data_IF_249546440535
#
_entry.id   IF_249546440535
#
_cell.length_a   1.000
_cell.length_b   1.000
_cell.length_c   1.000
_cell.angle_alpha   90.00
_cell.angle_beta   90.00
_cell.angle_gamma   90.00
#
_symmetry.space_group_name_H-M   'P 1'
#
loop_
_entity.id
_entity.type
_entity.pdbx_description
1 polymer ?
#
# COMPACT_ATOMS: atom_id res chain seq x y z
N UNK A 1 -22.31 -19.43 -18.57
CA UNK A 1 -21.46 -18.43 -18.68
C UNK A 1 -21.09 -18.00 -17.33
N UNK A 2 -19.99 -18.76 -16.28
CA UNK A 2 -19.86 -18.50 -15.17
C UNK A 2 -18.60 -18.91 -14.78
N UNK A 3 -17.51 -18.95 -15.14
CA UNK A 3 -16.63 -19.40 -14.39
C UNK A 3 -15.83 -18.39 -13.51
N UNK A 4 -16.03 -17.45 -13.26
CA UNK A 4 -15.55 -16.72 -12.15
C UNK A 4 -16.78 -16.10 -10.93
N UNK A 5 -16.13 -16.71 -9.91
CA UNK A 5 -17.34 -16.39 -8.42
C UNK A 5 -17.04 -14.95 -8.12
N UNK A 6 -17.80 -14.03 -8.16
CA UNK A 6 -18.36 -13.21 -8.48
C UNK A 6 -17.40 -12.19 -6.67
N UNK A 7 -16.58 -11.10 -6.75
CA UNK A 7 -16.08 -10.44 -5.21
C UNK A 7 -16.99 -10.06 -4.32
N UNK A 8 -18.28 -9.73 -4.67
CA UNK A 8 -19.24 -9.21 -3.82
C UNK A 8 -20.44 -9.61 -3.80
N UNK A 9 -20.73 -10.73 -3.37
CA UNK A 9 -22.18 -11.26 -2.84
C UNK A 9 -23.39 -10.38 -3.28
N UNK A 10 -24.75 -10.94 -3.33
CA UNK A 10 -25.72 -10.17 -3.12
C UNK A 10 -25.89 -9.03 -1.72
N UNK A 11 -25.92 -10.07 -0.47
CA UNK A 11 -26.00 -9.36 0.51
C UNK A 11 -24.75 -8.45 0.41
N UNK A 12 -23.12 -8.89 0.00
CA UNK A 12 -22.43 -7.74 -0.25
C UNK A 12 -22.98 -6.58 -0.29
N UNK A 13 -23.61 -6.30 -1.83
CA UNK A 13 -24.11 -5.36 -2.35
C UNK A 13 -25.32 -4.55 -1.46
N UNK A 14 -25.56 -4.95 -0.24
CA UNK A 14 -26.77 -4.28 0.59
C UNK A 14 -25.55 -3.76 1.79
N UNK A 15 -24.62 -4.39 2.18
CA UNK A 15 -23.55 -3.77 3.20
C UNK A 15 -22.68 -2.76 2.98
N UNK A 16 -22.81 -2.46 0.77
CA UNK A 16 -21.79 -1.07 0.86
C UNK A 16 -23.07 0.17 0.82
N UNK A 17 -24.23 -0.63 0.55
CA UNK A 17 -25.10 0.94 0.51
C UNK A 17 -25.58 1.13 2.13
N UNK A 18 -25.43 0.55 3.50
CA UNK A 18 -25.45 0.82 4.91
C UNK A 18 -23.80 1.28 5.39
N UNK A 19 -23.15 1.19 4.32
CA UNK A 19 -21.07 1.07 4.53
C UNK A 19 -21.11 2.63 5.02
N UNK A 20 -20.75 3.21 6.06
CA UNK A 20 -20.43 4.40 6.74
C UNK A 20 -18.74 4.51 7.58
N UNK A 21 -18.12 5.63 6.63
CA UNK A 21 -16.49 5.22 7.15
C UNK A 21 -16.41 5.95 8.33
N UNK A 22 -15.70 5.35 9.11
CA UNK A 22 -15.75 5.49 10.35
C UNK A 22 -13.82 5.78 10.79
N UNK A 23 -12.98 6.77 10.04
CA UNK A 23 -11.57 7.23 10.11
C UNK A 23 -11.23 8.41 10.70
N UNK A 24 -10.33 8.71 11.18
CA UNK A 24 -9.38 9.82 11.82
C UNK A 24 -8.18 9.51 12.10
N UNK A 25 -7.47 11.01 11.52
CA UNK A 25 -6.23 11.02 12.24
C UNK A 25 -6.36 12.22 13.80
N UNK A 26 -5.42 11.81 14.46
CA UNK A 26 -5.31 12.76 15.58
C UNK A 26 -3.38 13.14 15.52
N UNK A 27 -2.84 12.78 14.26
CA UNK A 27 -1.20 13.10 14.28
C UNK A 27 -1.40 14.88 14.37
N UNK A 28 -0.29 15.36 14.70
CA UNK A 28 0.30 16.92 15.04
C UNK A 28 0.41 17.01 14.04
N UNK A 29 0.95 16.78 12.84
CA UNK A 29 1.21 16.92 12.06
C UNK A 29 -0.21 17.45 10.68
N UNK A 30 -0.31 16.35 11.36
CA UNK A 30 -2.25 16.26 9.94
C UNK A 30 -2.82 17.30 10.38
N UNK A 31 -3.34 17.73 11.35
CA UNK A 31 -3.89 18.35 12.27
C UNK A 31 -3.66 19.98 12.11
N UNK A 32 -2.65 20.16 12.32
CA UNK A 32 -2.00 21.59 12.31
C UNK A 32 -1.50 21.86 10.96
N UNK A 33 -0.79 21.42 9.92
CA UNK A 33 -0.29 21.24 8.73
C UNK A 33 -0.56 20.59 7.45
N UNK A 34 -0.90 19.46 7.66
CA UNK A 34 -1.84 19.01 6.06
C UNK A 34 -3.22 19.42 5.98
N UNK A 35 -3.81 19.08 6.92
CA UNK A 35 -5.49 19.33 7.07
C UNK A 35 -5.77 21.06 6.60
N UNK A 36 -5.20 21.79 7.12
CA UNK A 36 -5.32 23.27 6.69
C UNK A 36 -4.43 23.46 5.41
N UNK A 37 -3.58 23.05 4.84
CA UNK A 37 -2.84 23.18 3.81
C UNK A 37 -4.11 22.57 2.48
N UNK A 38 -3.98 21.19 2.66
CA UNK A 38 -4.89 20.81 1.97
C UNK A 38 -6.57 21.43 1.64
N UNK A 39 -7.39 21.89 2.95
CA UNK A 39 -8.61 22.39 2.68
C UNK A 39 -8.01 23.47 1.70
N UNK A 40 -7.03 24.23 1.65
CA UNK A 40 -6.72 25.76 1.34
C UNK A 40 -6.47 25.40 -0.47
N UNK A 41 -5.80 24.34 -0.98
CA UNK A 41 -5.55 23.44 -1.74
C UNK A 41 -6.98 23.34 -2.82
N UNK A 42 -7.89 22.46 -2.05
CA UNK A 42 -9.35 22.22 -2.22
C UNK A 42 -10.03 23.44 -2.86
N UNK A 43 -10.14 23.94 -1.72
CA UNK A 43 -10.97 25.63 -2.03
C UNK A 43 -10.44 26.31 -3.24
N UNK A 44 -8.90 26.44 -3.44
CA UNK A 44 -8.36 27.54 -4.40
C UNK A 44 -8.04 26.88 -5.48
N UNK A 45 -7.40 25.87 -5.98
CA UNK A 45 -6.99 25.14 -7.54
C UNK A 45 -7.90 24.12 -7.89
N UNK A 46 -8.43 23.07 -6.71
CA UNK A 46 -9.54 21.71 -7.25
C UNK A 46 -10.59 22.28 -7.83
N UNK A 47 -10.97 22.11 -9.46
CA UNK A 47 -12.29 22.29 -9.61
C UNK A 47 -13.49 21.25 -8.82
N UNK A 48 -14.47 21.72 -8.88
CA UNK A 48 -15.53 21.33 -7.77
C UNK A 48 -15.91 19.84 -9.10
N UNK A 49 -15.75 20.26 -10.23
CA UNK A 49 -16.09 18.82 -11.11
C UNK A 49 -15.49 17.57 -11.14
N UNK A 50 -14.02 18.14 -10.55
CA UNK A 50 -13.08 16.42 -10.45
C UNK A 50 -13.54 15.47 -9.31
N UNK A 51 -13.83 14.55 -9.39
CA UNK A 51 -13.76 13.48 -8.90
C UNK A 51 -12.76 12.97 -8.02
N UNK A 52 -12.75 12.95 -6.49
CA UNK A 52 -11.94 12.39 -5.47
C UNK A 52 -10.96 10.99 -5.82
N UNK A 53 -11.53 10.15 -7.38
CA UNK A 53 -10.70 8.96 -6.90
C UNK A 53 -9.87 9.48 -8.53
N UNK A 54 -10.44 10.34 -9.30
CA UNK A 54 -9.47 11.04 -10.27
C UNK A 54 -7.76 11.53 -9.67
N UNK A 55 -8.19 12.24 -8.20
CA UNK A 55 -7.13 12.78 -7.56
C UNK A 55 -6.35 11.76 -7.28
N UNK A 56 -6.89 10.71 -6.29
CA UNK A 56 -5.94 9.62 -6.15
C UNK A 56 -5.22 8.51 -7.25
N UNK A 57 -5.97 8.95 -8.32
CA UNK A 57 -5.35 8.02 -9.45
C UNK A 57 -4.38 8.61 -9.87
N UNK A 58 -3.91 9.93 -9.75
CA UNK A 58 -3.07 11.03 -10.34
C UNK A 58 -1.72 10.95 -9.35
N UNK A 59 -2.47 10.98 -8.27
CA UNK A 59 -1.09 10.58 -7.37
C UNK A 59 -0.24 9.37 -7.28
N UNK A 60 -1.04 8.70 -7.24
CA UNK A 60 -0.34 7.03 -7.60
C UNK A 60 0.30 7.05 -9.34
N UNK A 61 -0.22 7.57 -10.07
CA UNK A 61 0.15 7.69 -11.31
C UNK A 61 1.64 8.45 -11.32
N UNK A 62 1.68 9.58 -10.50
CA UNK A 62 3.12 10.58 -10.21
C UNK A 62 4.03 9.65 -9.93
N UNK A 63 3.69 8.92 -8.56
CA UNK A 63 4.75 8.16 -7.70
C UNK A 63 5.18 6.92 -8.72
N UNK A 64 4.04 5.92 -9.90
CA UNK A 64 4.24 5.11 -10.55
C UNK A 64 5.45 5.18 -11.56
N UNK A 65 5.53 6.82 -12.35
CA UNK A 65 6.44 7.39 -13.27
C UNK A 65 7.45 7.33 -12.67
N UNK A 66 7.90 8.04 -11.00
CA UNK A 66 9.10 8.24 -10.67
C UNK A 66 9.56 7.30 -10.18
N UNK A 67 8.79 6.20 -9.80
CA UNK A 67 9.67 4.45 -8.98
C UNK A 67 9.55 3.87 -10.90
N UNK A 68 8.82 4.66 -12.06
CA UNK A 68 9.84 3.26 -12.81
C UNK A 68 11.26 4.12 -13.21
N UNK A 69 11.12 5.62 -13.28
CA UNK A 69 12.25 6.32 -13.07
C UNK A 69 13.59 6.08 -12.56
N UNK A 70 13.22 5.57 -11.13
CA UNK A 70 14.56 4.97 -10.28
C UNK A 70 14.87 3.68 -10.71
N UNK A 71 13.86 2.60 -10.65
CA UNK A 71 14.23 1.48 -11.32
C UNK A 71 14.86 1.57 -12.09
N UNK A 72 14.47 2.32 -13.50
CA UNK A 72 15.71 1.99 -14.37
C UNK A 72 16.95 2.39 -14.38
N UNK A 73 17.41 3.33 -13.42
CA UNK A 73 18.79 3.71 -12.84
C UNK A 73 19.28 2.70 -12.19
N UNK A 74 18.62 2.28 -11.52
CA UNK A 74 19.23 1.26 -10.36
C UNK A 74 18.31 0.19 -10.19
N UNK A 75 18.20 -1.12 -11.30
CA UNK A 75 17.41 -1.92 -11.18
C UNK A 75 17.30 -2.55 -10.58
N UNK A 76 18.56 -3.21 -9.56
CA UNK A 76 19.18 -4.66 -8.49
C UNK A 76 19.85 -3.53 -7.59
N UNK A 77 19.23 -2.19 -7.01
CA UNK A 77 19.33 -1.51 -6.08
C UNK A 77 20.89 -1.31 -5.61
N UNK A 78 21.93 -1.69 -6.97
CA UNK A 78 22.87 -1.41 -6.53
C UNK A 78 24.17 -0.60 -7.22
N UNK A 79 22.85 0.02 -8.02
CA UNK A 79 23.95 1.03 -9.14
C UNK A 79 23.22 2.63 -8.43
N UNK A 80 24.55 3.49 -8.26
CA UNK A 80 23.95 4.47 -7.95
C UNK A 80 23.14 5.41 -8.55
N UNK A 81 22.18 6.05 -8.32
CA UNK A 81 21.10 6.91 -8.55
C UNK A 81 21.35 8.16 -8.86
N UNK A 82 21.22 8.87 -9.87
CA UNK A 82 21.57 10.42 -9.70
C UNK A 82 20.81 11.22 -9.01
N UNK A 83 21.52 12.21 -8.45
CA UNK A 83 20.51 13.36 -7.61
C UNK A 83 19.42 13.88 -8.37
N UNK A 84 19.46 13.95 -9.18
CA UNK A 84 17.73 14.59 -10.09
C UNK A 84 17.02 13.30 -9.95
N UNK A 85 17.19 12.14 -10.35
CA UNK A 85 16.04 10.89 -10.10
C UNK A 85 15.44 11.51 -8.36
N UNK A 86 16.41 11.29 -7.42
CA UNK A 86 16.22 11.35 -6.27
C UNK A 86 15.54 12.88 -5.47
N UNK A 87 15.88 13.75 -6.68
CA UNK A 87 14.78 15.12 -6.66
C UNK A 87 13.39 14.58 -7.28
N UNK A 88 13.47 13.86 -8.01
CA UNK A 88 12.13 13.40 -8.78
C UNK A 88 11.09 13.15 -8.22
N UNK A 89 11.97 12.03 -7.47
CA UNK A 89 11.25 11.02 -6.40
C UNK A 89 10.71 11.83 -5.10
N UNK A 90 11.39 12.62 -4.37
CA UNK A 90 11.09 13.39 -3.52
C UNK A 90 9.90 14.61 -3.57
N UNK A 91 9.38 14.86 -5.22
CA UNK A 91 9.00 15.67 -5.25
C UNK A 91 7.59 15.04 -5.58
N UNK A 92 7.71 13.83 -6.17
CA UNK A 92 6.35 12.81 -6.72
C UNK A 92 5.86 12.03 -5.01
N UNK A 93 6.50 12.15 -4.16
CA UNK A 93 6.28 11.56 -2.62
C UNK A 93 5.55 13.00 -2.01
N UNK A 94 5.90 13.73 -2.12
CA UNK A 94 5.55 15.47 -1.78
C UNK A 94 4.22 15.64 -2.42
N UNK A 95 4.18 15.47 -3.54
CA UNK A 95 2.97 15.84 -4.33
C UNK A 95 1.82 14.31 -4.12
N UNK A 96 2.49 13.41 -3.86
CA UNK A 96 1.31 11.79 -3.07
C UNK A 96 0.64 12.22 -2.38
N UNK A 97 1.56 12.91 -0.88
CA UNK A 97 1.16 12.69 0.09
C UNK A 97 0.11 14.28 0.59
N UNK A 98 0.07 15.56 -0.73
CA UNK A 98 -0.70 16.36 -0.43
C UNK A 98 -2.15 15.98 -1.74
N UNK A 99 -1.85 15.43 -2.37
CA UNK A 99 -3.16 14.85 -3.63
C UNK A 99 -3.79 13.87 -2.66
N UNK A 100 -3.34 12.90 -2.35
CA UNK A 100 -3.78 11.86 -0.88
C UNK A 100 -5.17 12.60 0.08
N UNK A 101 -4.44 13.56 1.00
CA UNK A 101 -4.85 14.61 1.84
C UNK A 101 -6.08 15.26 1.32
N UNK A 102 -5.96 15.51 -0.51
CA UNK A 102 -6.68 16.26 -0.83
C UNK A 102 -8.13 15.73 -1.36
N UNK A 103 -8.15 14.45 -1.77
CA UNK A 103 -8.81 13.54 -2.37
C UNK A 103 -10.27 13.66 -1.38
N UNK A 104 -10.31 13.40 0.15
CA UNK A 104 -11.08 13.34 0.70
C UNK A 104 -11.72 14.57 1.41
N UNK A 105 -10.75 15.03 1.14
CA UNK A 105 -11.48 16.80 1.45
C UNK A 105 -12.54 17.51 -0.13
N UNK A 106 -11.59 16.83 -0.70
CA UNK A 106 -12.59 17.13 -2.32
C UNK A 106 -13.92 16.48 -1.94
N UNK A 107 -13.62 15.07 -2.03
CA UNK A 107 -14.76 14.13 -1.32
C UNK A 107 -15.93 14.82 -0.40
N UNK A 108 -15.59 15.69 0.53
CA UNK A 108 -16.29 16.16 1.44
C UNK A 108 -16.80 17.73 0.70
N UNK A 109 -15.82 17.99 0.24
CA UNK A 109 -16.49 19.72 0.18
C UNK A 109 -17.74 19.25 -1.61
N UNK A 110 -17.51 18.70 -1.85
CA UNK A 110 -18.41 18.17 -3.47
C UNK A 110 -19.92 17.46 -2.49
N UNK A 111 -19.26 16.58 -1.43
CA UNK A 111 -20.44 16.14 -1.39
C UNK A 111 -20.72 14.20 -1.98
N UNK A 112 -19.87 14.24 -2.38
CA UNK A 112 -19.30 13.07 -3.02
C UNK A 112 -18.50 11.70 -2.86
N UNK A 113 -18.89 11.82 -1.38
CA UNK A 113 -18.15 10.43 -0.25
C UNK A 113 -18.42 9.88 -0.51
N UNK A 114 -18.30 8.14 -0.56
CA UNK A 114 -18.53 6.75 -1.20
C UNK A 114 -17.70 5.98 -0.34
N UNK A 115 -17.91 4.77 -0.09
CA UNK A 115 -17.51 3.34 -0.03
C UNK A 115 -16.48 3.41 -1.24
N UNK A 116 -16.91 3.54 -2.36
CA UNK A 116 -16.32 3.10 -3.37
C UNK A 116 -14.68 4.02 -3.55
N UNK A 117 -14.90 5.79 -2.69
CA UNK A 117 -14.10 6.46 -2.91
C UNK A 117 -12.95 5.69 -1.92
N UNK A 118 -13.29 5.23 -0.80
CA UNK A 118 -12.17 4.97 -0.26
C UNK A 118 -11.56 3.61 -0.75
N UNK A 119 -12.42 2.77 -1.21
CA UNK A 119 -11.99 1.24 -1.48
C UNK A 119 -10.95 1.85 -2.10
N UNK A 120 -11.00 3.02 -3.69
CA UNK A 120 -10.02 2.66 -4.42
C UNK A 120 -8.65 3.65 -4.00
N UNK A 121 -9.08 4.85 -3.33
CA UNK A 121 -7.99 5.26 -2.07
C UNK A 121 -6.79 4.48 -1.53
N UNK A 122 -7.23 3.47 -0.82
CA UNK A 122 -6.54 2.13 0.11
C UNK A 122 -6.21 1.03 -1.17
N UNK A 123 -6.85 0.77 -2.26
CA UNK A 123 -6.32 0.33 -2.91
C UNK A 123 -5.16 0.70 -3.52
N UNK A 124 -5.27 2.18 -4.18
CA UNK A 124 -4.23 2.98 -4.87
C UNK A 124 -2.46 2.78 -3.77
N UNK A 125 -3.24 3.30 -2.49
CA UNK A 125 -2.14 3.30 -1.21
C UNK A 125 -1.43 1.69 -1.19
N UNK A 126 -2.04 0.70 -1.38
CA UNK A 126 -1.59 -0.53 -1.19
C UNK A 126 -0.76 -1.27 -2.34
N UNK A 127 -0.44 -0.38 -3.84
CA UNK A 127 0.61 -0.70 -4.32
C UNK A 127 1.00 0.74 -4.34
N UNK A 128 1.44 1.83 -3.80
CA UNK A 128 2.11 2.62 -3.45
C UNK A 128 3.16 2.62 -2.26
N UNK A 129 2.56 1.72 -1.51
CA UNK A 129 3.15 1.65 -0.27
C UNK A 129 4.36 0.96 -0.58
N UNK A 130 4.24 -0.48 -1.57
CA UNK A 130 5.55 -1.26 -1.92
C UNK A 130 6.41 -0.28 -2.54
N UNK A 131 6.06 0.30 -3.71
CA UNK A 131 7.01 1.06 -4.14
C UNK A 131 7.66 2.30 -3.66
N UNK A 132 7.47 3.04 -2.80
CA UNK A 132 8.20 3.44 -1.40
C UNK A 132 8.80 2.62 -0.69
N UNK A 133 8.86 1.62 -0.55
CA UNK A 133 9.46 0.59 0.08
C UNK A 133 10.53 -0.07 -0.64
N UNK A 134 10.16 0.03 -1.85
CA UNK A 134 11.76 -0.14 -2.63
C UNK A 134 12.66 1.04 -3.32
N UNK A 135 11.67 1.64 -3.66
CA UNK A 135 12.32 3.01 -3.70
C UNK A 135 13.18 4.12 -2.38
N UNK A 136 12.85 3.67 -1.22
CA UNK A 136 13.85 3.62 0.21
C UNK A 136 14.79 3.14 0.37
N UNK A 137 14.92 1.55 0.07
CA UNK A 137 15.76 0.76 0.09
C UNK A 137 16.57 1.34 -1.10
N UNK A 138 16.49 1.67 -2.69
CA UNK A 138 17.57 2.18 -3.57
C UNK A 138 18.00 3.31 -2.65
N UNK A 139 17.18 4.29 -2.60
CA UNK A 139 17.62 5.49 -1.90
C UNK A 139 19.10 5.59 -0.80
N UNK A 140 18.85 4.67 0.20
CA UNK A 140 19.86 3.95 1.28
C UNK A 140 21.06 3.38 0.78
N UNK A 141 20.75 2.93 -0.99
CA UNK A 141 22.06 2.71 -1.23
C UNK A 141 22.67 1.44 0.00
N UNK A 142 22.45 0.78 0.04
CA UNK A 142 22.22 -0.47 0.83
C UNK A 142 23.25 -1.29 0.26
N UNK A 143 24.63 -1.79 1.03
CA UNK A 143 25.92 -2.78 0.10
C UNK A 143 24.49 -4.08 0.42
N UNK A 144 24.75 -4.43 1.75
CA UNK A 144 23.73 -5.90 1.74
C UNK A 144 22.48 -5.68 1.16
N UNK A 145 22.61 -6.75 -0.08
CA UNK A 145 21.28 -6.85 -0.31
C UNK A 145 20.55 -7.41 0.39
N UNK A 146 20.91 -8.41 1.24
CA UNK A 146 19.85 -9.53 2.35
C UNK A 146 19.14 -8.20 2.98
N UNK A 147 19.69 -6.98 3.29
CA UNK A 147 19.03 -5.84 4.55
C UNK A 147 17.70 -5.96 3.43
N UNK A 148 17.86 -5.15 2.13
CA UNK A 148 16.99 -4.93 1.08
C UNK A 148 15.77 -6.12 0.87
N UNK A 149 16.53 -7.13 0.65
CA UNK A 149 15.53 -8.36 0.72
C UNK A 149 14.28 -7.96 1.92
N UNK A 150 14.56 -7.89 2.64
CA UNK A 150 13.98 -8.24 4.27
C UNK A 150 13.34 -6.64 4.45
N UNK A 151 13.86 -5.91 4.26
CA UNK A 151 13.36 -4.27 4.52
C UNK A 151 11.98 -3.89 3.54
N UNK A 152 11.60 -4.09 2.54
CA UNK A 152 10.29 -3.68 1.42
C UNK A 152 9.29 -5.05 2.50
N UNK A 153 9.60 -5.73 3.08
CA UNK A 153 8.27 -6.96 3.81
C UNK A 153 8.21 -6.05 4.97
N UNK A 154 9.19 -5.96 5.59
CA UNK A 154 8.82 -5.01 7.42
C UNK A 154 8.43 -3.59 6.97
N UNK A 155 8.43 -2.57 6.13
CA UNK A 155 8.67 -1.21 6.21
C UNK A 155 7.52 -1.00 5.22
N UNK A 156 6.69 -2.13 4.18
CA UNK A 156 5.54 -1.75 3.52
C UNK A 156 4.66 -3.19 3.51
N UNK A 157 4.79 -3.82 3.38
CA UNK A 157 3.80 -5.25 3.37
C UNK A 157 3.02 -5.13 4.39
N UNK A 158 3.92 -5.73 5.47
CA UNK A 158 3.08 -6.32 6.92
C UNK A 158 2.53 -4.75 7.22
N UNK A 159 3.36 -3.93 7.62
CA UNK A 159 2.63 -2.50 8.31
C UNK A 159 1.42 -2.29 7.81
N UNK A 160 1.29 -2.12 6.34
CA UNK A 160 -0.05 -1.77 5.81
C UNK A 160 -1.09 -2.69 5.95
N UNK A 161 -0.71 -3.67 5.42
CA UNK A 161 -1.64 -4.62 5.92
C UNK A 161 -2.19 -5.24 7.56
N UNK A 162 -1.36 -5.53 8.27
CA UNK A 162 -1.64 -4.99 9.78
C UNK A 162 -2.90 -3.82 9.84
N UNK A 163 -2.31 -2.93 9.21
CA UNK A 163 -3.83 -1.61 9.38
C UNK A 163 -5.14 -1.91 8.98
N UNK A 164 -5.36 -2.64 7.77
CA UNK A 164 -6.34 -3.04 7.31
C UNK A 164 -6.84 -3.72 8.23
N UNK A 165 -6.04 -5.27 8.89
CA UNK A 165 -6.60 -6.03 9.50
C UNK A 165 -7.28 -5.54 10.88
N UNK A 166 -6.49 -3.92 11.26
CA UNK A 166 -7.23 -3.96 12.80
C UNK A 166 -8.50 -3.56 12.50
N UNK A 167 -8.58 -2.45 11.02
CA UNK A 167 -9.91 -1.37 10.57
C UNK A 167 -10.69 -2.59 10.18
N UNK A 168 -10.44 -3.76 9.90
CA UNK A 168 -11.71 -4.72 9.38
C UNK A 168 -12.04 -5.27 10.44
N UNK A 169 -11.67 -5.56 11.54
CA UNK A 169 -12.09 -5.87 13.13
C UNK A 169 -12.53 -5.58 13.81
N UNK A 170 -11.81 -3.34 13.90
CA UNK A 170 -13.11 -2.95 15.16
C UNK A 170 -13.46 -2.03 14.39
N UNK A 171 -13.57 -2.12 12.87
CA UNK A 171 -14.38 -1.18 12.37
C UNK A 171 -14.07 0.36 12.76
N UNK A 172 -13.27 0.96 12.81
CA UNK A 172 -12.45 2.11 13.02
C UNK A 172 -11.04 1.99 12.46
N UNK A 173 -10.42 2.78 11.33
CA UNK A 173 -9.48 3.25 11.04
C UNK A 173 -8.55 4.77 11.79
N UNK A 174 -8.34 4.58 13.09
CA UNK A 174 -7.65 5.38 14.12
C UNK A 174 -5.62 5.69 13.73
N UNK A 175 -5.34 6.88 13.23
CA UNK A 175 -3.95 7.16 13.15
C UNK A 175 -3.76 7.85 14.71
N UNK A 176 -2.64 7.17 14.94
CA UNK A 176 -2.25 7.86 16.53
C UNK A 176 -1.58 9.18 16.04
N UNK A 177 -0.89 9.99 17.20
CA UNK A 177 -0.41 11.30 17.07
C UNK A 177 0.90 11.28 16.21
N UNK A 178 1.38 10.09 15.97
CA UNK A 178 2.60 10.21 15.43
C UNK A 178 2.34 8.20 14.63
N UNK A 179 2.12 8.51 13.20
CA UNK A 179 2.00 7.40 12.64
C UNK A 179 2.94 7.22 11.22
N UNK A 180 2.92 6.22 10.45
CA UNK A 180 3.47 5.88 9.44
C UNK A 180 2.90 7.03 7.77
N UNK A 181 1.65 7.20 8.14
CA UNK A 181 1.33 7.98 6.85
C UNK A 181 1.50 9.93 7.25
N UNK A 182 1.25 9.98 8.15
CA UNK A 182 1.02 11.87 8.16
C UNK A 182 2.76 12.08 8.43
N UNK A 183 3.69 11.05 9.44
CA UNK A 183 4.92 11.65 9.65
C UNK A 183 6.01 10.63 9.01
N UNK A 184 5.69 9.87 8.86
CA UNK A 184 6.38 8.68 7.98
C UNK A 184 7.31 9.12 6.41
N UNK A 185 5.48 9.51 5.65
CA UNK A 185 6.33 9.73 4.40
C UNK A 185 6.75 11.28 4.28
N UNK A 186 6.86 12.04 5.21
CA UNK A 186 7.49 13.26 5.54
C UNK A 186 9.39 12.87 5.48
N UNK A 187 8.95 11.19 6.23
CA UNK A 187 10.93 11.14 6.72
C UNK A 187 11.26 10.83 5.23
N UNK A 188 10.37 9.32 4.49
CA UNK A 188 10.34 9.45 3.28
C UNK A 188 11.11 10.50 2.47
N UNK A 189 10.36 11.45 2.48
CA UNK A 189 10.43 12.52 1.45
C UNK A 189 12.26 12.97 1.66
N UNK A 190 12.64 13.69 3.60
CA UNK A 190 13.74 13.81 3.33
C UNK A 190 14.84 13.10 3.04
N UNK A 191 14.58 11.69 3.40
CA UNK A 191 15.34 10.54 2.24
C UNK A 191 16.19 10.96 1.01
N UNK A 192 14.45 11.15 0.56
CA UNK A 192 14.76 11.36 -1.08
C UNK A 192 15.57 12.83 -1.34
N UNK A 193 15.11 13.45 -0.69
CA UNK A 193 15.91 15.54 -0.54
C UNK A 193 17.56 15.50 0.11
N UNK A 194 17.65 14.58 1.33
CA UNK A 194 19.02 14.46 1.36
C UNK A 194 19.46 13.87 0.31
N UNK A 195 18.76 12.96 -0.54
CA UNK A 195 20.15 11.96 -1.39
C UNK A 195 20.22 13.14 -2.90
N UNK A 196 19.24 13.68 -2.92
CA UNK A 196 19.30 14.89 -4.09
C UNK A 196 20.37 16.12 -3.88
N UNK A 197 20.44 16.04 -2.38
CA UNK A 197 21.04 17.70 -2.23
C UNK A 197 22.55 17.12 -2.12
N UNK A 198 23.23 16.14 -1.10
CA UNK A 198 24.47 15.68 -1.28
C UNK A 198 24.66 14.43 -1.82
N UNK A 199 24.29 13.65 -2.65
CA UNK A 199 24.18 12.79 -3.25
C UNK A 199 24.16 11.20 -2.90
N UNK A 200 24.13 10.04 -3.35
CA UNK A 200 23.52 9.32 -2.64
C UNK A 200 24.47 8.87 -1.77
N UNK A 201 25.37 8.87 -2.43
CA UNK A 201 26.79 8.45 -1.45
C UNK A 201 27.15 8.62 0.01
N UNK A 202 26.51 9.84 0.06
CA UNK A 202 26.47 10.30 1.75
C UNK A 202 25.94 9.13 2.87
N UNK A 203 24.76 7.95 2.38
CA UNK A 203 24.53 6.91 2.89
C UNK A 203 25.65 5.68 2.80
N UNK A 204 26.72 5.88 2.12
CA UNK A 204 27.90 5.10 2.06
C UNK A 204 28.59 5.12 3.03
N UNK A 205 28.40 6.44 3.74
CA UNK A 205 29.84 6.80 5.01
C UNK A 205 29.94 5.83 6.06
N UNK A 206 30.83 5.90 6.84
CA UNK A 206 30.86 4.94 7.86
C UNK A 206 29.82 5.84 8.96
N UNK A 207 28.89 5.33 9.56
CA UNK A 207 28.11 5.46 10.58
C UNK A 207 28.18 4.90 12.01
N UNK A 208 27.16 4.82 12.73
CA UNK A 208 27.38 4.14 14.05
C UNK A 208 27.32 2.95 13.95
N UNK A 209 28.28 2.21 15.16
CA UNK A 209 28.65 0.76 15.02
C UNK A 209 29.23 -0.17 14.10
N UNK A 210 30.27 0.61 13.59
CA UNK A 210 30.95 0.45 12.22
C UNK A 210 29.84 0.07 11.24
N UNK A 211 28.66 0.16 11.30
CA UNK A 211 27.55 0.41 9.76
C UNK A 211 27.73 1.54 8.81
N UNK A 212 27.49 1.41 7.72
CA UNK A 212 27.53 2.56 6.67
C UNK A 212 26.14 3.47 7.51
N UNK A 213 25.69 4.48 7.13
CA UNK A 213 24.33 4.84 7.69
C UNK A 213 23.01 4.71 7.05
N UNK A 214 23.35 4.20 5.77
CA UNK A 214 22.19 4.21 5.10
C UNK A 214 22.07 2.45 5.27
N UNK A 215 22.52 1.48 6.09
CA UNK A 215 22.45 0.55 7.11
C UNK A 215 21.78 0.70 8.15
N UNK A 216 22.49 1.76 8.85
CA UNK A 216 22.20 2.48 10.29
C UNK A 216 20.37 2.61 9.95
N UNK A 217 20.36 3.91 9.05
CA UNK A 217 19.09 3.81 9.15
C UNK A 217 17.93 3.31 8.75
N UNK A 218 18.05 2.14 7.64
CA UNK A 218 17.08 1.17 7.23
C UNK A 218 16.90 0.42 8.47
N UNK A 219 17.65 -0.01 9.26
CA UNK A 219 17.03 -0.97 10.55
C UNK A 219 16.57 0.07 11.31
N UNK A 220 17.09 0.86 11.68
CA UNK A 220 16.21 2.40 12.95
C UNK A 220 14.63 1.81 11.89
N UNK A 221 14.17 2.50 10.38
CA UNK A 221 13.32 2.49 9.57
C UNK A 221 12.52 1.05 9.76
N UNK A 222 13.06 -0.20 9.71
CA UNK A 222 13.14 -1.13 10.15
C UNK A 222 12.15 -1.68 11.47
N UNK A 223 12.60 -1.40 12.44
CA UNK A 223 12.40 -1.37 13.97
C UNK A 223 11.05 -0.39 14.01
N UNK A 224 10.97 0.29 13.69
CA UNK A 224 10.18 1.26 13.46
C UNK A 224 9.00 0.67 12.62
N UNK A 225 8.72 0.07 11.75
CA UNK A 225 7.53 -0.82 11.15
C UNK A 225 7.24 -2.08 12.05
N UNK A 226 8.01 -2.46 12.72
CA UNK A 226 7.99 -3.85 13.52
C UNK A 226 6.71 -3.67 14.50
N UNK A 227 7.78 -1.80 15.02
CA UNK A 227 6.67 -1.16 16.35
C UNK A 227 5.63 -0.85 15.48
N UNK A 228 5.20 -0.16 14.74
CA UNK A 228 3.81 0.11 14.12
C UNK A 228 2.92 -1.20 13.96
N UNK A 229 3.64 -2.40 13.26
CA UNK A 229 2.83 -3.58 13.63
C UNK A 229 2.49 -4.31 15.02
N UNK A 230 3.27 -4.01 15.98
CA UNK A 230 3.05 -4.19 17.21
C UNK A 230 2.09 -3.41 18.20
N UNK A 231 1.96 -2.16 17.47
CA UNK A 231 1.36 -1.06 17.94
C UNK A 231 0.03 -1.97 17.06
N UNK A 232 -0.14 -1.82 16.22
CA UNK A 232 -1.90 -1.98 15.96
C UNK A 232 -2.44 -3.44 16.47
N UNK A 233 -1.47 -4.35 16.34
CA UNK A 233 -1.66 -5.68 17.64
C UNK A 233 -2.83 -4.98 18.68
N UNK A 234 -1.58 -4.12 19.49
CA UNK A 234 -2.24 -3.62 21.12
C UNK A 234 -3.04 -2.96 20.44
N UNK A 235 -4.13 -1.98 19.58
CA UNK A 235 -4.93 -1.23 19.26
C UNK A 235 -6.03 -2.19 19.51
N UNK A 236 -6.10 -3.18 18.31
CA UNK A 236 -6.93 -3.68 18.18
C UNK A 236 -7.23 -4.98 19.57
N UNK A 237 -6.44 -5.05 20.41
CA UNK A 237 -7.12 -5.95 21.23
C UNK A 237 -7.80 -4.98 22.24
N UNK A 238 -7.53 -4.01 22.25
CA UNK A 238 -7.79 -2.40 23.34
C UNK A 238 -8.90 -2.40 22.89
N UNK A 239 -9.38 -2.65 21.52
CA UNK A 239 -10.96 -1.77 20.98
C UNK A 239 -11.62 -3.48 21.05
N UNK A 240 -10.71 -4.18 20.83
CA UNK A 240 -12.27 -6.24 20.51
C UNK A 240 -12.46 -5.82 22.58
N UNK A 241 -11.55 -5.33 23.33
CA UNK A 241 -12.04 -5.03 24.68
C UNK A 241 -13.45 -4.24 24.81
N UNK A 242 -12.93 -3.09 25.02
CA UNK A 242 -14.03 -2.19 24.69
C UNK A 242 -15.36 -2.41 24.00
N UNK A 243 -15.00 -3.27 23.18
CA UNK A 243 -16.24 -3.89 22.29
C UNK A 243 -17.17 -4.77 22.77
N UNK A 244 -16.24 -5.74 24.06
CA UNK A 244 -16.87 -7.28 24.28
C UNK A 244 -16.76 -8.32 23.20
N UNK A 245 -15.68 -8.24 22.24
CA UNK A 245 -15.10 -9.12 21.09
C UNK A 245 -14.25 -9.83 21.31
N UNK A 246 -14.29 -11.11 20.81
CA UNK A 246 -13.15 -12.03 20.83
C UNK A 246 -11.77 -11.36 20.23
N UNK A 247 -10.37 -11.02 20.64
CA UNK A 247 -9.47 -10.84 20.35
C UNK A 247 -8.72 -11.74 19.16
N UNK A 248 -8.64 -13.25 20.14
CA UNK A 248 -8.12 -14.25 19.32
C UNK A 248 -9.18 -14.65 17.60
N UNK A 249 -9.67 -14.93 17.89
CA UNK A 249 -10.66 -14.40 16.34
C UNK A 249 -10.17 -13.72 15.32
N UNK A 250 -9.66 -12.86 15.42
CA UNK A 250 -8.57 -11.60 14.68
C UNK A 250 -7.74 -12.49 13.89
N UNK A 251 -6.87 -13.25 15.10
CA UNK A 251 -5.74 -13.63 14.18
C UNK A 251 -5.69 -14.94 13.37
N UNK A 252 -6.69 -15.19 12.71
CA UNK A 252 -6.66 -15.87 11.88
C UNK A 252 -6.30 -15.15 10.73
N UNK A 253 -6.95 -13.93 10.55
CA UNK A 253 -7.05 -13.55 9.14
C UNK A 253 -5.03 -12.77 9.29
N UNK A 254 -4.41 -13.23 10.04
CA UNK A 254 -3.28 -12.52 9.83
C UNK A 254 -2.35 -14.15 9.21
N UNK A 255 -2.76 -15.60 9.20
CA UNK A 255 -2.68 -16.40 8.34
C UNK A 255 -1.64 -16.46 7.22
N UNK A 256 -2.31 -15.50 6.36
CA UNK A 256 -1.73 -15.07 5.18
C UNK A 256 -0.46 -14.42 5.15
N UNK A 257 -0.32 -13.44 6.23
CA UNK A 257 0.78 -13.03 7.01
C UNK A 257 2.60 -13.99 6.97
N UNK A 258 1.78 -14.81 8.00
CA UNK A 258 2.57 -16.25 7.93
C UNK A 258 3.08 -16.54 6.42
N UNK A 259 1.59 -17.08 5.26
CA UNK A 259 2.22 -18.06 4.06
C UNK A 259 3.40 -16.82 3.45
N UNK A 260 3.35 -15.47 4.05
CA UNK A 260 3.81 -14.43 3.02
C UNK A 260 5.52 -14.81 3.18
N UNK A 261 5.51 -14.76 4.93
CA UNK A 261 6.74 -15.10 5.28
C UNK A 261 7.28 -16.32 5.61
N UNK A 262 6.87 -17.35 4.94
CA UNK A 262 7.41 -19.16 4.72
C UNK A 262 7.76 -18.20 3.21
N UNK A 263 6.96 -18.14 2.24
CA UNK A 263 7.62 -17.60 1.31
C UNK A 263 8.88 -16.89 0.77
N UNK A 264 8.79 -15.64 1.59
CA UNK A 264 9.87 -15.11 1.62
C UNK A 264 11.40 -15.70 1.79
N UNK A 265 11.03 -16.18 3.44
CA UNK A 265 12.42 -17.23 3.80
C UNK A 265 12.58 -18.28 3.20
N UNK A 266 11.54 -19.04 2.44
CA UNK A 266 12.25 -20.07 0.99
C UNK A 266 13.33 -19.52 0.34
N UNK A 267 12.36 -18.48 -0.10
CA UNK A 267 13.17 -17.81 -1.83
C UNK A 267 14.43 -17.28 -1.23
N UNK A 268 14.62 -16.67 0.31
CA UNK A 268 15.68 -16.35 0.36
C UNK A 268 16.74 -17.12 0.87
N UNK A 269 16.57 -18.38 1.75
CA UNK A 269 17.45 -19.40 1.97
C UNK A 269 18.09 -20.49 0.84
N UNK A 270 16.90 -20.85 -0.10
CA UNK A 270 17.13 -21.70 -1.02
C UNK A 270 17.28 -21.29 -2.20
N UNK A 271 17.56 -19.67 -2.98
CA UNK A 271 17.40 -19.20 -4.18
C UNK A 271 18.43 -18.37 -3.75
N UNK A 272 18.84 -17.43 -4.79
CA UNK A 272 20.04 -16.33 -5.43
C UNK A 272 18.97 -15.75 -5.63
N UNK A 273 18.11 -15.48 -5.90
CA UNK A 273 17.17 -14.29 -6.41
C UNK A 273 17.74 -12.79 -5.95
N UNK A 274 17.57 -12.76 -4.89
CA UNK A 274 18.40 -11.49 -4.39
C UNK A 274 19.64 -10.96 -4.92
N UNK A 275 20.02 -11.66 -5.59
CA UNK A 275 21.30 -11.43 -5.90
C UNK A 275 21.51 -11.02 -7.16
N UNK A 276 20.68 -11.79 -7.97
CA UNK A 276 20.82 -11.04 -9.67
C UNK A 276 19.66 -10.32 -9.73
N UNK A 277 19.97 -8.98 -11.11
CA UNK A 277 19.87 -7.82 -10.93
C UNK A 277 18.45 -7.58 -11.42
N UNK A 278 17.33 -8.13 -12.06
CA UNK A 278 16.62 -7.41 -12.97
C UNK A 278 15.35 -8.87 -11.68
N UNK A 279 15.83 -9.69 -11.26
CA UNK A 279 14.78 -10.57 -10.69
C UNK A 279 14.49 -10.58 -9.49
N UNK A 280 15.22 -9.76 -8.60
CA UNK A 280 14.97 -9.31 -7.62
C UNK A 280 14.12 -8.14 -7.83
N UNK A 281 13.57 -7.35 -8.49
CA UNK A 281 12.93 -6.51 -8.54
C UNK A 281 11.36 -7.09 -9.27
N UNK A 282 11.32 -8.00 -10.26
CA UNK A 282 10.53 -9.10 -10.67
C UNK A 282 10.10 -9.51 -9.48
N UNK A 283 10.01 -10.24 -8.78
CA UNK A 283 10.03 -11.06 -7.55
C UNK A 283 9.08 -10.37 -6.64
N UNK A 284 9.63 -9.20 -6.51
CA UNK A 284 9.19 -7.65 -5.85
C UNK A 284 7.83 -7.13 -6.16
N UNK A 285 7.57 -6.97 -7.70
CA UNK A 285 6.66 -6.82 -8.37
C UNK A 285 5.47 -7.75 -8.28
N UNK A 286 5.43 -9.30 -8.20
CA UNK A 286 4.93 -10.19 -8.37
C UNK A 286 4.36 -10.40 -6.84
N UNK A 287 4.82 -10.11 -5.97
CA UNK A 287 5.01 -10.67 -4.88
C UNK A 287 3.88 -9.82 -3.79
N UNK A 288 4.28 -8.49 -4.48
CA UNK A 288 3.59 -7.29 -3.65
C UNK A 288 2.24 -6.88 -4.44
N UNK A 289 2.25 -7.21 -5.56
CA UNK A 289 0.63 -6.67 -6.48
C UNK A 289 0.13 -8.09 -5.95
N UNK A 290 0.07 -9.50 -6.17
CA UNK A 290 -0.50 -10.47 -4.78
C UNK A 290 -0.71 -9.82 -3.98
N UNK A 291 0.05 -9.31 -2.51
CA UNK A 291 -0.14 -8.49 -1.61
C UNK A 291 -1.18 -7.55 -1.49
N UNK A 292 -1.00 -6.76 -2.75
CA UNK A 292 -2.24 -5.37 -3.07
C UNK A 292 -3.19 -6.06 -2.88
N UNK A 293 -3.28 -7.24 -3.85
CA UNK A 293 -4.67 -7.86 -4.21
C UNK A 293 -5.52 -8.96 -3.00
N UNK A 294 -4.49 -8.93 -2.32
CA UNK A 294 -5.04 -9.70 -0.23
C UNK A 294 -5.48 -9.01 0.34
N UNK A 295 -4.80 -7.68 0.72
CA UNK A 295 -4.65 -6.44 1.03
C UNK A 295 -6.35 -5.50 1.04
N UNK A 296 -7.06 -5.37 -0.48
CA UNK A 296 -7.91 -4.97 -1.25
C UNK A 296 -8.89 -5.73 -0.67
N UNK A 297 -8.79 -7.34 -0.75
CA UNK A 297 -9.66 -8.06 0.03
C UNK A 297 -10.46 -7.89 1.45
N UNK A 298 -9.30 -7.71 1.99
CA UNK A 298 -10.32 -7.67 3.59
C UNK A 298 -10.76 -6.02 3.69
N UNK A 299 -10.43 -5.15 2.66
CA UNK A 299 -11.25 -3.36 2.72
C UNK A 299 -12.55 -4.20 2.24
N UNK A 300 -12.76 -4.89 0.88
CA UNK A 300 -13.93 -5.40 0.31
C UNK A 300 -14.59 -6.04 1.20
N UNK A 301 -14.32 -6.95 2.10
CA UNK A 301 -15.19 -7.41 3.40
C UNK A 301 -15.37 -6.66 3.91
N UNK A 302 -14.10 -5.48 4.76
CA UNK A 302 -14.80 -4.48 5.35
C UNK A 302 -16.15 -4.19 5.26
N UNK A 303 -16.01 -3.10 3.68
CA UNK A 303 -17.26 -2.62 3.36
C UNK A 303 -18.35 -3.55 2.97
N UNK A 304 -18.31 -4.22 2.78
CA UNK A 304 -19.52 -5.55 2.28
C UNK A 304 -19.92 -5.89 3.40
N UNK A 305 -19.26 -5.59 4.60
CA UNK A 305 -19.74 -6.08 5.81
C UNK A 305 -19.61 -8.21 6.39
N UNK A 306 -18.69 -8.83 5.44
CA UNK A 306 -19.06 -9.76 4.95
C UNK A 306 -17.59 -10.68 5.92
N UNK A 307 -17.80 -11.92 5.71
CA UNK A 307 -16.14 -12.47 6.36
C UNK A 307 -15.23 -12.38 5.21
N UNK A 308 -13.97 -12.14 5.85
CA UNK A 308 -13.09 -12.04 5.09
C UNK A 308 -12.35 -13.21 4.50
N UNK A 309 -11.93 -13.94 3.47
CA UNK A 309 -11.25 -15.05 3.42
C UNK A 309 -10.00 -14.60 3.07
N UNK A 310 -8.66 -15.21 3.59
CA UNK A 310 -7.50 -14.27 3.16
C UNK A 310 -7.15 -15.45 2.30
N UNK A 311 -7.44 -16.59 2.25
CA UNK A 311 -7.10 -17.70 1.56
C UNK A 311 -7.50 -17.44 -0.03
N UNK A 312 -6.78 -16.75 -0.80
CA UNK A 312 -6.76 -16.37 -2.29
C UNK A 312 -5.74 -17.12 -3.31
N UNK A 313 -6.69 -18.09 -3.70
CA UNK A 313 -6.25 -19.05 -4.41
C UNK A 313 -5.08 -18.24 -5.80
N UNK A 314 -5.45 -17.41 -6.19
CA UNK A 314 -3.83 -16.86 -7.05
C UNK A 314 -2.98 -16.23 -6.16
N UNK A 315 -3.05 -15.96 -5.16
CA UNK A 315 -1.76 -15.81 -4.06
C UNK A 315 -1.24 -16.85 -3.57
N UNK A 316 -1.97 -17.95 -3.42
CA UNK A 316 -1.57 -19.11 -2.86
C UNK A 316 -0.61 -20.23 -4.11
N UNK A 317 -1.56 -20.10 -5.33
CA UNK A 317 -0.53 -20.44 -6.09
C UNK A 317 0.69 -19.62 -6.76
N UNK A 318 0.84 -18.32 -6.29
CA UNK A 318 1.74 -17.60 -6.77
C UNK A 318 2.82 -18.04 -5.27
N UNK A 319 2.57 -17.93 -3.88
CA UNK A 319 3.56 -18.49 -3.11
C UNK A 319 4.13 -20.37 -3.28
N UNK A 320 2.90 -21.26 -3.80
CA UNK A 320 3.19 -22.34 -3.39
C UNK A 320 4.30 -22.53 -5.12
N UNK A 321 4.38 -21.45 -5.91
CA UNK A 321 5.56 -21.30 -7.33
C UNK A 321 6.52 -21.53 -6.69
N UNK A 322 6.90 -20.09 -6.19
CA UNK A 322 7.84 -19.71 -5.27
C UNK A 322 8.53 -20.53 -4.43
N UNK A 323 7.71 -21.38 -3.53
CA UNK A 323 8.32 -22.63 -2.26
C UNK A 323 8.71 -23.34 -3.02
N UNK A 324 8.39 -23.99 -4.48
CA UNK A 324 8.21 -25.25 -4.72
C UNK A 324 9.36 -24.79 -5.69
N UNK A 325 10.05 -23.70 -6.36
CA UNK A 325 10.99 -23.19 -6.90
C UNK A 325 12.37 -23.45 -5.70
N UNK A 326 12.23 -22.83 -4.44
CA UNK A 326 13.25 -23.47 -3.64
C UNK A 326 13.28 -24.49 -3.31
N UNK A 327 12.43 -25.45 -2.68
CA UNK A 327 12.57 -26.54 -2.01
C UNK A 327 13.28 -27.41 -3.15
N UNK A 328 12.54 -27.39 -4.07
CA UNK A 328 12.47 -28.91 -4.86
C UNK A 328 13.77 -28.45 -6.20
N UNK A 329 14.52 -27.57 -5.83
CA UNK A 329 15.84 -27.01 -6.29
C UNK A 329 15.65 -26.98 -8.35
N UNK A 330 14.63 -26.09 -7.99
CA UNK A 330 13.88 -25.67 -9.36
C UNK A 330 14.55 -24.03 -9.93
N UNK A 331 15.89 -23.57 -9.53
CA UNK A 331 16.14 -22.26 -9.53
C UNK A 331 16.68 -22.26 -11.67
N UNK A 332 16.90 -23.29 -12.38
CA UNK A 332 17.18 -23.41 -13.68
C UNK A 332 15.79 -22.51 -14.20
N UNK A 333 14.68 -22.66 -13.90
CA UNK A 333 13.54 -22.12 -13.80
C UNK A 333 12.88 -20.70 -13.53
N UNK A 334 13.88 -20.19 -12.47
CA UNK A 334 13.51 -19.17 -11.66
C UNK A 334 13.00 -17.83 -12.27
N UNK A 335 13.24 -17.56 -13.60
CA UNK A 335 13.03 -16.42 -14.50
C UNK A 335 11.33 -16.57 -14.67
N UNK A 336 10.62 -17.75 -15.53
CA UNK A 336 9.93 -18.29 -15.72
C UNK A 336 8.73 -18.05 -14.57
N UNK A 337 8.92 -19.03 -13.29
CA UNK A 337 8.48 -19.08 -12.38
C UNK A 337 8.03 -17.33 -11.60
N UNK A 338 9.30 -17.06 -11.48
CA UNK A 338 9.09 -15.39 -11.36
C UNK A 338 8.08 -14.44 -12.00
N UNK A 339 8.39 -14.38 -13.25
CA UNK A 339 7.46 -14.03 -14.44
C UNK A 339 5.84 -14.58 -14.52
N UNK A 340 6.01 -15.79 -14.39
CA UNK A 340 4.17 -16.46 -14.49
C UNK A 340 4.00 -15.80 -13.04
N UNK A 341 4.84 -15.70 -11.88
CA UNK A 341 4.09 -15.33 -10.21
C UNK A 341 3.20 -13.65 -10.95
N UNK A 342 4.23 -12.80 -11.45
CA UNK A 342 3.92 -11.43 -11.79
C UNK A 342 2.40 -10.93 -12.72
N UNK A 343 2.70 -11.63 -13.66
CA UNK A 343 1.91 -11.86 -15.03
C UNK A 343 0.21 -12.46 -14.30
N UNK A 344 0.22 -13.77 -13.01
CA UNK A 344 -0.93 -14.16 -12.54
C UNK A 344 -1.28 -12.79 -11.54
N UNK A 345 -0.38 -12.31 -10.81
CA UNK A 345 -0.47 -11.30 -10.16
C UNK A 345 -1.01 -10.51 -10.12
N UNK A 346 -0.66 -9.17 -11.44
CA UNK A 346 -1.02 -8.38 -12.48
C UNK A 346 -2.31 -8.49 -13.39
N UNK A 347 -2.73 -9.85 -13.69
CA UNK A 347 -4.10 -10.02 -14.33
C UNK A 347 -4.82 -10.24 -13.18
N UNK A 348 -4.41 -11.02 -12.23
CA UNK A 348 -5.35 -10.79 -10.85
C UNK A 348 -6.01 -9.93 -10.56
N UNK A 349 -5.50 -8.82 -10.23
CA UNK A 349 -4.91 -7.52 -9.83
C UNK A 349 -5.61 -6.91 -10.08
N UNK A 350 -5.74 -6.32 -11.75
CA UNK A 350 -6.41 -5.99 -12.53
C UNK A 350 -7.99 -6.23 -12.62
N UNK A 351 -8.46 -7.41 -12.75
CA UNK A 351 -8.94 -8.07 -12.56
C UNK A 351 -10.16 -8.06 -11.25
N UNK A 352 -9.66 -8.00 -10.31
CA UNK A 352 -9.89 -7.36 -9.07
C UNK A 352 -9.93 -6.09 -9.28
N UNK A 353 -9.68 -5.13 -9.58
CA UNK A 353 -9.82 -3.98 -9.91
C UNK A 353 -11.30 -3.33 -10.84
N UNK A 354 -11.16 -3.83 -11.87
CA UNK A 354 -12.21 -3.49 -12.82
C UNK A 354 -13.50 -4.24 -12.52
N UNK A 355 -13.75 -5.37 -12.05
CA UNK A 355 -14.85 -5.95 -11.73
C UNK A 355 -14.98 -5.71 -10.63
N UNK A 356 -14.99 -5.40 -9.08
CA UNK A 356 -15.02 -4.53 -7.68
C UNK A 356 -15.73 -2.95 -7.91
N UNK A 357 -14.90 -2.04 -8.75
CA UNK A 357 -15.14 -0.86 -8.80
C UNK A 357 -16.35 -0.44 -10.03
N UNK A 358 -16.45 -1.16 -11.22
CA UNK A 358 -17.86 -1.45 -11.83
C UNK A 358 -18.99 -1.82 -10.77
N UNK A 359 -18.55 -2.65 -10.13
CA UNK A 359 -19.93 -3.33 -9.31
C UNK A 359 -19.77 -2.35 -7.99
N UNK A 360 -19.19 -1.58 -7.86
CA UNK A 360 -19.35 -0.41 -6.57
C UNK A 360 -20.02 0.56 -7.17
N UNK A 361 -19.67 0.66 -8.13
CA UNK A 361 -20.30 2.49 -8.43
C UNK A 361 -21.66 1.38 -9.09
N UNK A 362 -22.33 0.93 -9.88
CA UNK A 362 -23.60 0.19 -10.32
C UNK A 362 -24.18 -0.11 -9.18
N UNK A 363 -24.12 -0.29 -8.00
CA UNK A 363 -24.33 -0.35 -6.74
C UNK A 363 -25.28 0.79 -6.24
N UNK A 364 -24.35 1.72 -5.93
CA UNK A 364 -24.04 3.00 -5.25
C UNK A 364 -25.00 4.15 -6.27
N UNK A 365 -24.90 3.74 -7.55
CA UNK A 365 -25.23 4.75 -8.78
C UNK A 365 -24.31 6.15 -9.24
N UNK A 366 -23.24 5.73 -8.74
CA UNK A 366 -22.36 6.63 -9.48
C UNK A 366 -21.36 6.78 -10.21
N UNK A 367 -20.59 7.57 -11.25
CA UNK A 367 -19.40 7.46 -12.03
C UNK A 367 -18.04 6.98 -11.11
N UNK A 368 -17.16 6.56 -11.40
CA UNK A 368 -16.13 6.07 -10.73
C UNK A 368 -14.97 7.43 -11.18
N UNK A 369 -15.25 7.95 -11.88
CA UNK A 369 -14.08 9.50 -12.46
C UNK A 369 -14.76 10.57 -12.73
N UNK A 370 -16.29 10.52 -12.05
CA UNK A 370 -17.05 12.02 -12.13
C UNK A 370 -18.03 12.08 -11.34
N UNK A 371 -18.34 13.24 -11.00
CA UNK A 371 -19.34 13.72 -9.81
C UNK A 371 -20.67 13.57 -10.06
N UNK A 372 -21.27 12.22 -9.61
CA UNK A 372 -22.81 12.59 -10.12
C UNK A 372 -23.42 13.73 -9.56
N UNK A 373 -23.91 14.32 -10.88
CA UNK A 373 -25.00 15.77 -10.08
C UNK A 373 -26.20 15.00 -8.80
N UNK A 374 -26.34 15.67 -7.93
CA UNK A 374 -27.36 15.93 -7.22
C UNK A 374 -28.76 16.11 -7.66
N UNK A 375 -29.18 14.80 -8.50
CA UNK A 375 -30.79 15.08 -8.37
C UNK A 375 -31.79 16.21 -7.36
N UNK A 376 -31.66 17.87 -7.76
CA UNK A 376 -32.84 18.45 -6.74
C UNK A 376 -33.91 18.17 -6.87
N UNK A 377 -34.50 16.97 -6.29
CA UNK A 377 -35.79 17.49 -6.43
C UNK A 377 -36.40 18.83 -5.95
N UNK A 378 -36.75 19.31 -6.98
CA UNK A 378 -37.99 20.72 -6.61
C UNK A 378 -39.20 19.92 -5.42
N UNK A 379 -38.95 19.67 -4.49
CA UNK A 379 -40.34 19.90 -3.72
C UNK A 379 -40.76 20.88 -4.98
N UNK A 380 -42.58 20.41 -4.85
CA UNK A 380 -43.53 21.01 -5.36
C UNK A 380 -43.98 21.36 -4.24
N UNK A 381 -43.61 23.05 -4.36
CA UNK A 381 -44.79 24.01 -3.29
C UNK A 381 -46.19 24.02 -3.51
#
# INVERSE_FOLDING_TARGET
MGFFKQYISEEGKQGIKEFKYKGGSVSIVYEYFWSPLCDWIVKKFIPSNIAPNTITLTASIIVFLAHLNMMYHSPDFSQEIPSWVSFVMFIAVLQYQILDNCDGKQARATGSSSPLGMLFDHGCDSVVTWMFGMCVANAFHISDKRLIYWAVLILALIPFYTAQWSQYHVGVFKLGRINAIDEGLILVQLVFLISAIFGQQIWRTEGPFGLEIGSFFILIVSIMGCGQFFQFIIDTYIECKKQKKSFISTLESLLCVVLLLITHSVVYAYTDVYQHKYLLVLYFYGISLGWSKVTSHIQIAHITKEKYNQWRVSFILSCLALISMGIFGLQQYQTYIICGVLINSFVCYCHLVYEVTNTMADVLKIKIFRITPKIVEKKSS
#
